data_IF_496364597825
#
_entry.id   IF_496364597825
#
_cell.length_a   1.000
_cell.length_b   1.000
_cell.length_c   1.000
_cell.angle_alpha   90.00
_cell.angle_beta   90.00
_cell.angle_gamma   90.00
#
_symmetry.space_group_name_H-M   'P 1'
#
loop_
_entity.id
_entity.type
_entity.pdbx_description
1 polymer ?
#
# COMPACT_ATOMS: atom_id res chain seq x y z
N UNK A 1 3.66 8.00 36.13
CA UNK A 1 2.74 7.85 34.98
C UNK A 1 3.21 6.86 34.35
N UNK A 2 3.00 6.20 33.40
CA UNK A 2 3.12 4.61 32.80
C UNK A 2 3.28 4.70 31.81
N UNK A 3 4.80 4.80 31.41
CA UNK A 3 5.52 4.48 29.65
C UNK A 3 4.87 4.21 28.46
N UNK A 4 3.91 5.24 27.67
CA UNK A 4 3.40 4.27 26.65
C UNK A 4 4.40 2.91 26.36
N UNK A 5 3.55 2.22 25.79
CA UNK A 5 3.99 1.24 24.74
C UNK A 5 4.45 1.59 23.25
N UNK A 6 5.57 1.39 22.99
CA UNK A 6 5.99 1.25 21.43
C UNK A 6 5.08 1.30 20.72
N UNK A 7 4.10 0.39 20.87
CA UNK A 7 3.07 0.04 19.89
C UNK A 7 1.94 1.15 19.45
N UNK A 8 1.65 1.86 21.08
CA UNK A 8 0.75 2.85 21.42
C UNK A 8 1.19 4.41 20.70
N UNK A 9 2.68 3.84 21.12
CA UNK A 9 3.06 5.45 19.72
C UNK A 9 3.27 5.50 18.74
N UNK A 10 3.40 3.94 18.36
CA UNK A 10 3.44 4.35 16.45
C UNK A 10 2.11 4.43 16.07
N UNK A 11 1.15 3.82 16.66
CA UNK A 11 -0.88 4.07 16.53
C UNK A 11 -0.60 5.47 16.26
N UNK A 12 -0.22 6.40 17.63
CA UNK A 12 -0.32 7.46 17.91
C UNK A 12 0.20 8.00 16.85
N UNK A 13 1.60 8.13 16.24
CA UNK A 13 2.49 8.73 15.12
C UNK A 13 1.42 8.64 13.81
N UNK A 14 1.06 7.00 13.17
CA UNK A 14 0.32 6.90 12.47
C UNK A 14 -1.18 7.74 11.97
N UNK A 15 -1.87 7.93 13.06
CA UNK A 15 -3.35 8.73 13.58
C UNK A 15 -3.02 10.18 12.89
N UNK A 16 -1.93 10.33 13.38
CA UNK A 16 -1.64 12.24 13.00
C UNK A 16 -1.02 12.25 11.95
N UNK A 17 -0.77 11.06 11.13
CA UNK A 17 -0.48 11.54 9.46
C UNK A 17 -1.24 11.23 8.76
N UNK A 18 -2.64 10.59 9.31
CA UNK A 18 -3.75 10.39 8.53
C UNK A 18 -4.81 11.44 8.33
N UNK A 19 -4.54 12.00 9.98
CA UNK A 19 -5.48 13.20 10.29
C UNK A 19 -4.73 14.55 9.50
N UNK A 20 -3.90 14.16 8.99
CA UNK A 20 -3.00 15.96 8.46
C UNK A 20 -3.01 16.00 6.66
N UNK A 21 -3.54 14.54 5.82
CA UNK A 21 -4.09 14.81 4.51
C UNK A 21 -4.94 14.53 4.38
N UNK A 22 -5.84 14.99 2.93
CA UNK A 22 -7.12 14.32 2.90
C UNK A 22 -6.56 12.91 2.06
N UNK A 23 -7.83 11.85 1.86
CA UNK A 23 -7.26 10.47 2.19
C UNK A 23 -8.89 10.33 0.69
N UNK A 24 -8.94 10.28 -0.49
CA UNK A 24 -9.90 10.16 -1.24
C UNK A 24 -10.05 8.42 -1.88
N UNK A 25 -9.35 7.49 -1.94
CA UNK A 25 -10.10 5.88 -2.18
C UNK A 25 -11.10 5.82 -1.63
N UNK A 26 -12.24 5.87 -2.89
CA UNK A 26 -13.09 5.40 -1.98
C UNK A 26 -13.40 3.87 -2.23
N UNK A 27 -14.23 3.22 -1.14
CA UNK A 27 -14.42 1.46 -0.87
C UNK A 27 -14.81 0.96 -2.10
N UNK A 28 -15.49 1.49 -3.32
CA UNK A 28 -15.71 0.87 -4.63
C UNK A 28 -14.50 0.81 -5.74
N UNK A 29 -13.62 2.29 -5.43
CA UNK A 29 -11.95 2.30 -5.90
C UNK A 29 -11.55 0.98 -5.24
N UNK A 30 -11.68 1.13 -4.15
CA UNK A 30 -10.39 -0.43 -3.71
C UNK A 30 -11.28 -1.46 -3.92
N UNK A 31 -12.26 -2.03 -4.05
CA UNK A 31 -13.17 -3.46 -4.90
C UNK A 31 -12.32 -3.27 -6.50
N UNK A 32 -12.64 -2.31 -7.29
CA UNK A 32 -12.14 -1.96 -8.49
C UNK A 32 -10.58 -2.52 -8.48
N UNK A 33 -9.83 -2.37 -7.27
CA UNK A 33 -8.29 -2.53 -7.48
C UNK A 33 -8.20 -4.05 -7.61
N UNK A 34 -9.20 -4.32 -5.87
CA UNK A 34 -8.57 -6.09 -5.56
C UNK A 34 -9.11 -6.69 -7.26
N UNK A 35 -10.21 -6.49 -7.63
CA UNK A 35 -10.76 -7.05 -9.22
C UNK A 35 -9.30 -6.75 -10.22
N UNK A 36 -9.11 -5.48 -10.34
CA UNK A 36 -7.88 -5.55 -11.80
C UNK A 36 -6.80 -5.86 -11.74
N UNK A 37 -6.09 -6.39 -9.87
CA UNK A 37 -5.07 -7.21 -9.67
C UNK A 37 -5.15 -8.79 -9.09
N UNK A 38 -6.43 -8.69 -9.19
CA UNK A 38 -6.70 -10.31 -8.84
C UNK A 38 -6.10 -11.11 -7.75
N UNK A 39 -5.54 -10.40 -6.98
CA UNK A 39 -4.35 -11.03 -5.82
C UNK A 39 -3.69 -9.83 -5.35
N UNK A 40 -2.54 -10.15 -4.61
CA UNK A 40 -1.35 -9.37 -4.03
C UNK A 40 -0.28 -9.12 -5.38
N UNK A 41 -0.24 -7.64 -4.59
CA UNK A 41 0.69 -7.09 -5.96
C UNK A 41 2.20 -7.44 -6.49
N UNK A 42 2.16 -7.93 -5.46
CA UNK A 42 3.74 -8.03 -5.09
C UNK A 42 3.74 -9.61 -5.44
N UNK A 43 3.57 -10.55 -4.76
CA UNK A 43 3.71 -12.18 -4.92
C UNK A 43 2.70 -12.71 -5.72
N UNK A 44 1.59 -11.89 -6.28
CA UNK A 44 0.45 -12.65 -7.28
C UNK A 44 -0.21 -13.85 -6.10
N UNK A 45 -0.32 -13.76 -4.46
CA UNK A 45 -1.14 -14.97 -3.82
C UNK A 45 -2.44 -14.36 -3.94
N UNK A 46 -3.44 -15.53 -4.35
CA UNK A 46 -4.76 -14.87 -4.09
C UNK A 46 -5.69 -15.32 -2.93
N UNK A 47 -4.89 -16.42 -2.04
CA UNK A 47 -5.77 -16.92 -1.31
C UNK A 47 -5.10 -16.13 0.06
N UNK A 48 -5.34 -14.55 0.09
CA UNK A 48 -4.60 -13.80 1.13
C UNK A 48 -5.96 -13.08 1.18
N UNK A 49 -5.71 -12.57 2.51
CA UNK A 49 -6.80 -11.13 2.84
C UNK A 49 -5.88 -10.18 2.51
N UNK A 50 -6.55 -9.34 1.28
CA UNK A 50 -5.53 -7.90 0.95
C UNK A 50 -5.89 -6.75 1.93
N UNK A 51 -4.91 -6.63 2.08
CA UNK A 51 -4.40 -5.27 2.42
C UNK A 51 -4.50 -4.01 1.59
N UNK A 52 -4.89 -2.66 2.18
CA UNK A 52 -4.51 -1.57 1.54
C UNK A 52 -2.91 -1.14 1.62
N UNK A 53 -1.54 -1.50 0.60
CA UNK A 53 -0.48 -0.77 0.59
C UNK A 53 -0.30 0.37 0.10
N UNK A 54 0.48 1.16 0.53
CA UNK A 54 0.69 2.49 -0.56
C UNK A 54 2.04 2.09 -1.30
N UNK A 55 2.08 2.94 -2.36
CA UNK A 55 3.63 2.75 -3.22
C UNK A 55 3.95 3.75 -2.65
N UNK A 56 3.88 4.82 -2.22
CA UNK A 56 4.51 5.77 -1.54
C UNK A 56 4.02 5.51 -0.31
N UNK A 57 4.99 5.47 1.20
CA UNK A 57 4.55 5.30 2.12
C UNK A 57 3.93 6.94 2.81
N UNK A 58 2.92 6.53 3.65
CA UNK A 58 2.32 7.56 4.62
C UNK A 58 3.49 8.55 4.87
N UNK A 59 4.65 8.13 5.68
CA UNK A 59 5.57 8.88 6.21
C UNK A 59 6.56 9.49 5.48
N UNK A 60 6.49 8.99 4.32
CA UNK A 60 7.21 10.02 3.24
C UNK A 60 5.81 11.18 2.51
N UNK A 61 4.63 11.27 3.12
CA UNK A 61 3.81 12.11 2.16
C UNK A 61 2.50 11.41 1.32
N UNK A 62 2.50 9.76 1.24
CA UNK A 62 1.69 8.96 0.27
C UNK A 62 0.61 9.49 1.54
N UNK A 63 -0.54 9.25 0.23
CA UNK A 63 -1.86 9.51 0.82
C UNK A 63 -2.89 8.00 -0.01
N UNK A 64 -3.86 8.16 0.84
CA UNK A 64 -4.86 6.65 0.42
C UNK A 64 -5.42 7.41 -0.95
N UNK A 65 -5.32 7.22 -2.43
CA UNK A 65 -5.52 7.43 -3.20
C UNK A 65 -5.72 6.51 -4.47
N UNK A 66 -6.31 6.49 -5.52
CA UNK A 66 -6.38 5.05 -6.17
C UNK A 66 -5.12 5.19 -7.19
N UNK A 67 -4.28 6.29 -7.38
CA UNK A 67 -3.11 6.51 -7.80
C UNK A 67 -1.88 5.69 -7.16
N UNK A 68 -2.19 5.92 -5.61
CA UNK A 68 -0.97 5.26 -4.80
C UNK A 68 -1.32 3.81 -3.41
N UNK A 69 -2.49 3.77 -4.09
CA UNK A 69 -2.90 2.17 -3.20
C UNK A 69 -3.12 0.77 -4.20
N UNK A 70 -2.07 0.03 -3.67
CA UNK A 70 -2.61 -1.34 -4.54
C UNK A 70 -2.95 -2.48 -3.22
N UNK A 71 -3.48 -3.71 -3.92
CA UNK A 71 -3.68 -4.93 -3.17
C UNK A 71 -2.46 -5.73 -2.79
N UNK A 72 -1.69 -5.39 -1.46
CA UNK A 72 -1.04 -6.53 -1.20
C UNK A 72 -1.31 -7.80 0.50
N UNK A 73 -0.66 -8.89 0.01
CA UNK A 73 -1.24 -9.45 1.30
C UNK A 73 -0.09 -9.00 2.90
N UNK A 74 -0.35 -9.88 3.77
CA UNK A 74 0.17 -9.30 4.66
C UNK A 74 1.56 -9.34 4.90
N UNK A 75 2.22 -10.85 4.61
CA UNK A 75 3.68 -11.10 4.39
C UNK A 75 4.14 -10.03 3.57
N UNK A 76 3.79 -9.29 2.25
CA UNK A 76 4.51 -8.62 1.82
C UNK A 76 4.22 -6.61 1.99
N UNK A 77 3.27 -6.41 2.58
CA UNK A 77 2.70 -5.15 3.16
C UNK A 77 4.09 -5.06 4.57
N UNK A 78 3.81 -6.08 5.37
CA UNK A 78 5.06 -6.10 6.10
C UNK A 78 6.03 -5.88 6.00
N UNK A 79 6.72 -6.78 5.04
CA UNK A 79 7.93 -6.60 4.62
C UNK A 79 8.41 -5.44 4.16
N UNK A 80 7.22 -4.62 3.29
CA UNK A 80 7.56 -3.16 2.39
C UNK A 80 7.41 -2.51 3.80
N UNK A 81 7.23 -2.09 4.78
CA UNK A 81 6.82 -1.54 5.88
C UNK A 81 6.88 0.36 5.13
N UNK A 82 7.39 0.77 5.88
CA UNK A 82 7.66 1.99 5.42
C UNK A 82 8.30 2.69 4.13
N UNK A 83 9.24 1.75 3.44
CA UNK A 83 10.04 1.53 2.14
C UNK A 83 9.02 2.07 1.32
N UNK A 84 9.48 2.75 0.10
CA UNK A 84 8.83 3.23 -1.01
C UNK A 84 9.00 1.94 -1.99
N UNK A 85 8.38 1.99 -2.63
CA UNK A 85 7.64 0.40 -3.40
C UNK A 85 8.90 -0.11 -4.33
N UNK A 86 10.05 0.65 -5.12
CA UNK A 86 10.72 0.61 -6.66
C UNK A 86 12.37 0.29 -4.92
N UNK A 87 12.44 0.87 -4.29
CA UNK A 87 13.28 0.74 -3.26
C UNK A 87 13.35 -0.24 -2.45
N UNK A 88 11.89 -0.82 -2.22
CA UNK A 88 11.57 -2.48 -1.27
C UNK A 88 11.30 -3.32 -2.82
N UNK A 89 11.18 -3.19 -3.81
CA UNK A 89 10.93 -4.14 -5.15
C UNK A 89 12.78 -4.74 -5.19
N UNK A 90 13.61 -3.37 -5.42
CA UNK A 90 14.94 -3.83 -5.76
C UNK A 90 15.38 -4.75 -4.81
N UNK A 91 15.83 -4.09 -3.45
CA UNK A 91 15.67 -5.05 -2.41
C UNK A 91 15.66 -6.69 -1.98
N UNK A 92 14.21 -6.50 -2.80
CA UNK A 92 13.70 -8.16 -2.50
C UNK A 92 13.42 -8.64 -4.14
N UNK A 93 14.62 -8.54 -5.10
CA UNK A 93 14.68 -8.66 -6.66
C UNK A 93 13.32 -9.16 -6.81
N UNK A 94 12.45 -8.03 -6.95
CA UNK A 94 11.09 -8.39 -7.75
C UNK A 94 11.21 -7.46 -8.66
N UNK A 95 10.20 -8.27 -9.77
CA UNK A 95 10.32 -7.36 -11.12
C UNK A 95 9.34 -5.70 -11.10
N UNK A 96 10.50 -4.93 -11.17
CA UNK A 96 10.01 -3.31 -10.71
C UNK A 96 9.49 -3.06 -11.65
N UNK A 97 9.63 -3.47 -12.98
CA UNK A 97 9.27 -2.98 -14.35
C UNK A 97 8.18 -3.42 -14.56
N UNK A 98 7.51 -4.65 -14.74
CA UNK A 98 6.34 -5.49 -14.90
C UNK A 98 5.17 -4.64 -13.91
N UNK A 99 5.83 -4.79 -12.34
CA UNK A 99 4.94 -3.75 -11.48
C UNK A 99 4.22 -2.68 -12.04
N UNK A 100 5.59 -1.35 -12.48
CA UNK A 100 4.94 -0.36 -13.02
C UNK A 100 4.12 -0.19 -14.26
N UNK A 101 4.52 -1.23 -15.23
CA UNK A 101 3.35 -1.07 -16.15
C UNK A 101 2.58 -1.35 -16.02
N UNK A 102 1.92 -2.79 -15.26
CA UNK A 102 0.73 -3.28 -14.31
C UNK A 102 -0.07 -2.29 -14.17
N UNK A 103 0.53 -1.42 -12.74
CA UNK A 103 0.14 -0.34 -12.31
C UNK A 103 -0.72 0.99 -13.13
N UNK A 104 0.30 1.18 -14.33
CA UNK A 104 -0.23 2.06 -15.02
C UNK A 104 -1.37 1.65 -15.73
N UNK A 105 -1.39 0.20 -16.78
CA UNK A 105 -2.71 -0.18 -17.01
C UNK A 105 -3.68 -0.42 -16.28
N UNK A 106 -3.63 -0.68 -15.08
CA UNK A 106 -4.69 -0.69 -14.20
C UNK A 106 -5.27 0.52 -14.16
N UNK A 107 -4.39 2.14 -13.74
CA UNK A 107 -4.91 3.01 -13.74
C UNK A 107 -5.76 3.63 -15.10
N UNK A 108 -5.18 3.20 -15.84
CA UNK A 108 -6.36 3.41 -17.38
C UNK A 108 -7.56 2.92 -17.56
N UNK A 109 -7.11 1.53 -16.97
CA UNK A 109 -9.13 0.63 -16.84
C UNK A 109 -9.34 1.89 -16.00
N UNK A 110 -9.16 2.17 -14.79
CA UNK A 110 -10.09 2.54 -13.73
C UNK A 110 -10.16 3.98 -13.62
N UNK A 111 -10.15 4.76 -14.50
CA UNK A 111 -10.27 6.19 -14.58
C UNK A 111 -11.09 6.66 -15.63
#
# INVERSE_FOLDING_TARGET
MPTRSRAATYAKRRQRRMAKVDHDLTDDQWFALQEAWAGCAYCGTVDAALQKDCILPISRGGRYTLTNVVPACRSCNASKCNLEVTAWMRRKKLDERTFLVRQAETLQALA
#
